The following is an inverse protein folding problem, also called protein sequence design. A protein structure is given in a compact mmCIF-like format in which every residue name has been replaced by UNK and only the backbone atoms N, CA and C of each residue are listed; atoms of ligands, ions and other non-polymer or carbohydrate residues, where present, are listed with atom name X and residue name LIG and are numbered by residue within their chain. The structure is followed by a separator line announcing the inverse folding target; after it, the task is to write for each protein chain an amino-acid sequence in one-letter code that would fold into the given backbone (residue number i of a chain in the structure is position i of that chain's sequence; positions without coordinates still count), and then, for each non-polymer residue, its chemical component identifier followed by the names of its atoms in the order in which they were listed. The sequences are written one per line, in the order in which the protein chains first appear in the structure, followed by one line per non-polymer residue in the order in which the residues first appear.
data_IF_456003145686
#
_entry.id   IF_456003145686
#
_cell.length_a   1.000
_cell.length_b   1.000
_cell.length_c   1.000
_cell.angle_alpha   90.00
_cell.angle_beta   90.00
_cell.angle_gamma   90.00
#
_symmetry.space_group_name_H-M   'P 1'
#
loop_
_entity.id
_entity.type
_entity.pdbx_description
1 polymer ?
#
# COMPACT_ATOMS: atom_id res chain seq x y z
N UNK A 1 -62.06 -5.24 -3.33
CA UNK A 1 -61.30 -4.37 -4.12
C UNK A 1 -59.66 -4.79 -3.43
N UNK A 2 -58.98 -5.56 -3.53
CA UNK A 2 -57.67 -5.54 -2.76
C UNK A 2 -56.37 -4.94 -3.77
N UNK A 3 -55.83 -3.74 -3.11
CA UNK A 3 -54.69 -2.88 -3.52
C UNK A 3 -53.48 -3.50 -3.63
N UNK A 4 -53.55 -4.14 -4.96
CA UNK A 4 -52.08 -4.60 -4.73
C UNK A 4 -50.97 -3.69 -4.79
N UNK A 5 -50.03 -3.17 -4.09
CA UNK A 5 -49.12 -2.41 -3.31
C UNK A 5 -47.52 -2.89 -4.60
N UNK A 6 -47.60 -2.56 -5.82
CA UNK A 6 -46.40 -2.70 -6.49
C UNK A 6 -44.86 -2.09 -5.79
N UNK A 7 -45.10 -2.76 -5.11
CA UNK A 7 -42.68 -2.58 -4.62
C UNK A 7 -42.17 -2.20 -6.05
N UNK A 8 -42.23 -1.38 -6.10
CA UNK A 8 -41.12 -0.48 -7.30
C UNK A 8 -39.64 -0.88 -6.74
N UNK A 9 -39.10 -2.24 -7.71
CA UNK A 9 -37.97 -2.72 -7.49
C UNK A 9 -36.84 -1.42 -7.76
N UNK A 10 -36.28 -1.56 -6.78
CA UNK A 10 -35.07 -0.51 -6.85
C UNK A 10 -33.83 -1.13 -8.20
N UNK A 11 -34.02 -0.52 -9.20
CA UNK A 11 -32.95 -1.36 -10.15
C UNK A 11 -31.58 -0.80 -9.44
N UNK A 12 -30.92 -2.08 -8.95
CA UNK A 12 -29.92 -2.07 -8.99
C UNK A 12 -28.84 -1.55 -9.99
N UNK A 13 -28.05 -0.31 -9.61
CA UNK A 13 -27.00 0.20 -10.61
C UNK A 13 -26.19 -0.76 -10.74
N UNK A 14 -25.59 -1.06 -12.00
CA UNK A 14 -24.36 -1.72 -12.34
C UNK A 14 -23.74 -1.74 -11.29
N UNK A 15 -22.67 -2.56 -10.43
CA UNK A 15 -21.61 -2.32 -10.14
C UNK A 15 -20.71 -1.81 -11.10
N UNK A 16 -20.41 -0.84 -11.26
CA UNK A 16 -19.38 -0.07 -11.72
C UNK A 16 -17.47 -0.28 -11.53
N UNK A 17 -17.36 -0.86 -10.66
CA UNK A 17 -16.23 -1.89 -10.27
C UNK A 17 -15.60 -2.70 -11.33
N UNK A 18 -14.95 -2.62 -11.54
CA UNK A 18 -13.55 -3.98 -12.78
C UNK A 18 -13.72 -5.30 -11.84
N UNK A 19 -14.10 -6.50 -12.20
CA UNK A 19 -14.39 -7.36 -11.99
C UNK A 19 -12.77 -8.22 -12.37
N UNK A 20 -12.34 -8.74 -11.88
CA UNK A 20 -10.95 -9.44 -11.87
C UNK A 20 -11.75 -10.78 -12.75
N UNK A 21 -10.95 -10.73 -14.07
CA UNK A 21 -11.71 -12.41 -14.83
C UNK A 21 -11.08 -13.15 -14.24
N UNK A 22 -10.14 -13.45 -13.48
CA UNK A 22 -9.77 -14.83 -12.47
C UNK A 22 -8.83 -14.77 -11.33
N UNK A 23 -8.73 -15.72 -11.05
CA UNK A 23 -8.13 -15.89 -9.36
C UNK A 23 -6.43 -15.34 -9.99
N UNK A 24 -6.09 -15.93 -10.49
CA UNK A 24 -4.13 -15.65 -11.16
C UNK A 24 -4.18 -14.21 -11.13
N UNK A 25 -5.28 -13.22 -12.01
CA UNK A 25 -5.09 -11.80 -12.14
C UNK A 25 -5.26 -11.15 -10.81
N UNK A 26 -6.03 -11.84 -9.93
CA UNK A 26 -6.26 -11.13 -9.01
C UNK A 26 -5.11 -11.32 -7.49
N UNK A 27 -4.78 -12.15 -7.66
CA UNK A 27 -3.26 -12.88 -6.99
C UNK A 27 -2.33 -11.40 -7.27
N UNK A 28 -1.55 -11.89 -8.55
CA UNK A 28 -0.82 -11.17 -9.14
C UNK A 28 -1.04 -9.38 -8.90
N UNK A 29 -2.97 -9.50 -8.86
CA UNK A 29 -2.72 -7.44 -8.44
C UNK A 29 -2.54 -7.19 -7.27
N UNK A 30 -2.99 -8.00 -6.06
CA UNK A 30 -2.31 -7.81 -4.83
C UNK A 30 -1.06 -7.95 -4.88
N UNK A 31 -0.25 -9.18 -5.14
CA UNK A 31 1.03 -9.32 -4.92
C UNK A 31 1.76 -8.25 -5.52
N UNK A 32 1.12 -7.36 -6.80
CA UNK A 32 1.88 -6.13 -7.61
C UNK A 32 1.93 -5.13 -6.26
N UNK A 33 0.51 -4.70 -6.01
CA UNK A 33 0.25 -3.63 -4.99
C UNK A 33 1.06 -3.95 -3.65
N UNK A 34 1.51 -4.98 -3.22
CA UNK A 34 2.28 -5.26 -1.89
C UNK A 34 3.93 -5.25 -2.32
N UNK A 35 4.16 -5.22 -3.11
CA UNK A 35 5.78 -4.90 -3.30
C UNK A 35 5.60 -3.28 -3.77
N UNK A 36 6.48 -2.63 -2.59
CA UNK A 36 7.13 -1.60 -2.68
C UNK A 36 8.24 -1.33 -2.15
N UNK A 37 8.71 -0.17 -2.62
CA UNK A 37 10.24 0.79 -2.39
C UNK A 37 10.53 0.30 -0.88
N UNK A 38 9.68 -0.41 -0.44
CA UNK A 38 10.07 -1.20 1.44
C UNK A 38 10.85 -1.61 1.25
N UNK A 39 10.11 -3.08 0.47
CA UNK A 39 10.49 -4.20 0.15
C UNK A 39 12.13 -3.94 -0.38
N UNK A 40 12.52 -3.19 -1.23
CA UNK A 40 13.18 -3.26 -2.38
C UNK A 40 14.70 -2.75 -1.59
N UNK A 41 14.30 -1.73 -0.69
CA UNK A 41 15.18 -0.92 0.18
C UNK A 41 15.79 -1.15 1.46
N UNK A 42 14.47 -0.55 2.14
CA UNK A 42 14.35 -0.60 3.49
C UNK A 42 14.62 -2.32 3.79
N UNK A 43 13.81 -2.84 3.74
CA UNK A 43 14.13 -4.75 4.30
C UNK A 43 15.54 -5.42 4.47
N UNK A 44 16.28 -5.11 2.95
CA UNK A 44 17.74 -5.82 2.99
C UNK A 44 18.13 -5.06 3.74
N UNK A 45 18.40 -3.55 3.53
CA UNK A 45 19.13 -3.36 5.10
C UNK A 45 18.69 -3.45 6.17
N UNK A 46 17.57 -3.31 6.69
CA UNK A 46 17.28 -3.48 8.47
C UNK A 46 17.67 -4.96 8.17
N UNK A 47 17.49 -6.10 7.82
CA UNK A 47 18.05 -7.69 7.61
C UNK A 47 19.26 -7.47 7.64
N UNK A 48 20.25 -6.94 6.91
CA UNK A 48 21.40 -6.99 7.38
C UNK A 48 22.17 -6.26 8.76
N UNK A 49 21.09 -4.72 9.15
CA UNK A 49 21.95 -4.57 10.17
C UNK A 49 21.16 -4.95 11.38
N UNK A 50 19.81 -5.83 11.38
CA UNK A 50 19.38 -6.41 13.10
C UNK A 50 19.94 -7.66 12.57
N UNK A 51 21.12 -8.76 12.19
CA UNK A 51 21.44 -9.77 12.28
C UNK A 51 20.68 -10.89 11.61
N UNK A 52 21.12 -10.49 10.28
CA UNK A 52 20.38 -11.21 9.02
C UNK A 52 19.24 -12.46 9.35
N UNK A 53 19.91 -13.49 9.18
CA UNK A 53 19.09 -14.86 10.06
C UNK A 53 18.04 -15.00 10.58
N UNK A 54 18.66 -13.62 11.75
CA UNK A 54 17.90 -14.27 12.80
C UNK A 54 16.25 -13.08 12.73
N UNK A 55 16.80 -11.95 12.15
CA UNK A 55 15.92 -11.22 11.34
C UNK A 55 14.77 -11.59 10.49
N UNK A 56 15.11 -12.29 9.62
CA UNK A 56 14.47 -12.76 8.81
C UNK A 56 13.40 -14.13 9.25
N UNK A 57 13.69 -14.89 10.50
CA UNK A 57 12.96 -15.87 10.97
C UNK A 57 12.54 -15.13 12.03
N UNK A 58 12.32 -13.98 12.45
CA UNK A 58 11.19 -13.35 13.12
C UNK A 58 10.13 -12.67 12.23
N UNK A 59 10.91 -12.50 11.44
CA UNK A 59 10.27 -11.43 10.29
C UNK A 59 8.93 -13.01 9.62
N UNK A 60 9.51 -13.90 8.92
CA UNK A 60 8.84 -15.40 8.79
C UNK A 60 7.43 -15.93 9.66
N UNK A 61 8.07 -16.04 10.70
CA UNK A 61 6.96 -16.24 12.08
C UNK A 61 5.67 -15.10 12.45
N UNK A 62 6.56 -13.60 12.16
CA UNK A 62 5.17 -12.70 12.29
C UNK A 62 3.92 -13.12 10.80
N UNK A 63 5.11 -12.76 9.77
CA UNK A 63 4.18 -12.91 8.58
C UNK A 63 3.24 -13.96 8.65
N UNK A 64 3.59 -15.53 8.94
CA UNK A 64 2.43 -16.52 8.74
C UNK A 64 1.35 -16.67 10.06
N UNK A 65 1.82 -15.85 11.30
CA UNK A 65 0.88 -15.30 12.58
C UNK A 65 0.03 -14.62 12.44
N UNK A 66 0.47 -12.98 12.29
CA UNK A 66 -0.11 -12.02 11.98
C UNK A 66 -0.51 -11.44 10.24
N UNK A 67 0.10 -11.68 9.87
CA UNK A 67 0.51 -11.16 8.29
C UNK A 67 -0.79 -11.74 7.60
N UNK A 68 -1.09 -13.10 7.68
CA UNK A 68 -1.65 -14.27 7.45
C UNK A 68 -3.16 -13.85 7.78
N UNK A 69 -3.80 -13.31 9.25
CA UNK A 69 -4.52 -13.15 9.68
C UNK A 69 -5.13 -11.84 9.28
N UNK A 70 -4.28 -11.05 9.28
CA UNK A 70 -4.61 -9.73 9.03
C UNK A 70 -5.04 -9.28 7.57
N UNK A 71 -4.38 -9.87 6.24
CA UNK A 71 -4.96 -10.10 4.75
C UNK A 71 -6.17 -10.58 5.08
N UNK A 72 -6.05 -12.40 5.63
CA UNK A 72 -7.79 -12.56 5.84
C UNK A 72 -8.77 -11.59 5.83
N UNK A 73 -8.41 -10.83 7.09
CA UNK A 73 -9.71 -10.12 7.85
C UNK A 73 -9.46 -8.83 6.51
N UNK A 74 -9.17 -8.24 5.82
CA UNK A 74 -9.04 -7.29 5.27
C UNK A 74 -9.53 -7.68 3.93
N UNK A 75 -9.66 -8.81 3.54
CA UNK A 75 -9.40 -9.60 2.65
C UNK A 75 -11.58 -9.86 2.30
N UNK A 76 -11.67 -10.56 3.32
CA UNK A 76 -13.06 -10.79 4.44
C UNK A 76 -14.13 -9.70 4.09
N UNK A 77 -13.28 -8.65 5.07
CA UNK A 77 -14.29 -7.23 5.35
C UNK A 77 -14.58 -6.63 3.95
N UNK A 78 -13.50 -6.76 2.96
CA UNK A 78 -13.28 -5.89 1.49
C UNK A 78 -14.80 -6.66 0.65
N UNK A 79 -14.99 -8.13 0.77
CA UNK A 79 -15.68 -9.09 0.14
C UNK A 79 -17.23 -8.99 0.86
N UNK A 80 -17.61 -8.73 2.17
CA UNK A 80 -18.60 -8.46 2.71
C UNK A 80 -19.69 -7.30 2.50
N UNK A 81 -18.66 -6.40 2.29
CA UNK A 81 -18.94 -4.97 2.37
C UNK A 81 -18.87 -4.35 1.15
N UNK A 82 -18.23 -4.52 0.10
CA UNK A 82 -17.63 -4.12 -1.35
C UNK A 82 -17.94 -2.67 -1.27
N UNK A 83 -17.38 -2.09 0.03
CA UNK A 83 -17.16 -0.41 0.10
C UNK A 83 -15.78 0.09 0.51
N UNK A 84 -15.43 1.21 0.29
CA UNK A 84 -14.14 1.75 0.80
C UNK A 84 -14.23 1.61 2.00
N UNK A 85 -12.56 1.66 3.30
CA UNK A 85 -12.30 1.49 4.10
C UNK A 85 -13.39 2.19 5.23
N UNK A 86 -13.72 3.41 4.41
CA UNK A 86 -14.76 4.06 5.96
C UNK A 86 -16.06 3.73 5.55
N UNK A 87 -16.85 3.63 4.54
CA UNK A 87 -17.40 2.83 3.98
C UNK A 87 -17.78 1.51 5.21
N UNK A 88 -16.61 0.50 4.70
CA UNK A 88 -16.90 -0.97 5.01
C UNK A 88 -17.02 -0.51 6.83
N UNK A 89 -16.55 0.11 6.93
CA UNK A 89 -16.51 0.13 8.50
C UNK A 89 -17.90 0.78 9.18
N UNK A 90 -18.07 1.74 8.78
CA UNK A 90 -19.69 2.21 9.00
C UNK A 90 -21.21 1.83 8.79
N UNK A 91 -20.57 0.25 7.83
CA UNK A 91 -21.67 -0.63 7.47
C UNK A 91 -21.61 -1.72 9.15
N UNK A 92 -20.55 -2.01 10.08
CA UNK A 92 -20.84 -2.70 10.69
C UNK A 92 -21.30 -1.98 12.11
N UNK A 93 -21.31 -0.50 12.49
CA UNK A 93 -22.18 0.12 13.38
C UNK A 93 -22.02 1.37 12.72
N UNK A 94 -23.30 1.92 14.28
CA UNK A 94 -23.31 3.50 13.38
C UNK A 94 -22.55 4.26 14.94
N UNK A 95 -21.59 3.58 15.39
CA UNK A 95 -21.26 4.42 16.48
C UNK A 95 -19.82 5.42 15.44
N UNK A 96 -19.32 6.16 15.73
CA UNK A 96 -18.69 7.19 15.48
C UNK A 96 -17.33 6.86 15.28
N UNK A 97 -16.75 6.00 16.56
CA UNK A 97 -15.50 5.34 16.72
C UNK A 97 -14.95 4.52 15.79
N UNK A 98 -15.90 3.47 15.00
CA UNK A 98 -16.09 2.68 13.91
C UNK A 98 -15.43 3.50 12.78
N UNK A 99 -16.31 4.48 12.69
CA UNK A 99 -15.78 5.78 11.25
C UNK A 99 -14.52 5.86 11.54
N UNK A 100 -14.42 6.52 12.19
CA UNK A 100 -12.76 7.43 12.73
C UNK A 100 -11.79 6.39 12.24
N UNK A 101 -11.93 4.71 12.81
CA UNK A 101 -11.23 4.01 12.26
C UNK A 101 -11.15 3.61 10.60
N UNK A 102 -12.21 3.88 10.23
CA UNK A 102 -11.86 3.30 8.88
C UNK A 102 -11.17 5.30 7.96
N UNK A 103 -11.66 6.42 8.81
CA UNK A 103 -10.96 7.67 8.17
C UNK A 103 -9.42 7.26 8.36
N UNK A 104 -8.95 6.83 9.10
CA UNK A 104 -7.68 6.12 9.50
C UNK A 104 -6.82 5.31 8.41
N UNK A 105 -7.88 4.88 8.68
CA UNK A 105 -7.19 3.64 6.87
C UNK A 105 -7.01 4.53 6.13
N UNK A 106 -8.07 5.57 5.71
CA UNK A 106 -8.06 6.32 4.18
C UNK A 106 -6.97 7.36 4.02
N UNK A 107 -6.39 8.16 5.24
CA UNK A 107 -5.04 9.06 5.34
C UNK A 107 -3.97 8.51 5.20
N UNK A 108 -3.93 6.64 5.64
CA UNK A 108 -2.77 6.27 5.35
C UNK A 108 -2.07 6.30 4.31
N UNK A 109 -2.64 6.03 3.07
CA UNK A 109 -2.14 6.01 1.51
C UNK A 109 -2.05 7.48 1.43
N UNK A 110 -2.76 8.70 1.74
CA UNK A 110 -2.66 9.51 1.07
C UNK A 110 -1.03 10.70 1.50
N UNK A 111 -1.15 10.16 3.15
CA UNK A 111 0.31 10.38 3.73
C UNK A 111 1.63 10.01 2.99
N UNK A 112 1.50 8.34 2.60
CA UNK A 112 2.22 7.78 1.83
C UNK A 112 3.17 8.63 0.34
N UNK A 113 1.88 8.74 -0.50
CA UNK A 113 2.41 8.83 -1.63
C UNK A 113 3.11 10.23 -2.06
N UNK A 114 3.68 11.03 -0.89
CA UNK A 114 4.40 12.35 -1.20
C UNK A 114 5.96 11.48 -0.82
N UNK A 115 5.65 10.68 0.43
CA UNK A 115 7.25 9.85 0.61
C UNK A 115 7.73 9.14 -0.60
N UNK A 116 6.87 8.69 -0.96
CA UNK A 116 7.10 7.99 -2.46
C UNK A 116 7.43 8.94 -3.83
N UNK A 117 6.88 9.93 -3.54
CA UNK A 117 6.92 10.55 -4.86
C UNK A 117 8.67 11.62 -4.66
N UNK A 118 9.17 11.29 -3.51
CA UNK A 118 10.39 11.79 -3.14
C UNK A 118 11.89 10.56 -3.24
N UNK A 119 11.08 9.58 -2.78
CA UNK A 119 12.51 8.70 -3.14
C UNK A 119 12.17 8.19 -4.63
N UNK A 120 11.09 8.39 -5.04
CA UNK A 120 11.00 7.75 -6.23
C UNK A 120 11.77 8.99 -7.37
N UNK A 121 11.97 10.37 -7.37
CA UNK A 121 12.76 11.44 -7.81
C UNK A 121 14.08 10.79 -7.51
N UNK A 122 14.43 10.82 -5.90
CA UNK A 122 16.44 10.25 -5.72
C UNK A 122 16.32 8.88 -6.88
N UNK A 123 15.96 8.12 -6.78
CA UNK A 123 15.82 7.10 -7.60
C UNK A 123 16.02 6.92 -8.80
N UNK A 124 15.23 8.07 -9.70
CA UNK A 124 15.37 8.60 -10.79
C UNK A 124 16.53 9.71 -11.18
N UNK A 125 17.10 10.10 -9.69
CA UNK A 125 18.31 11.33 -9.98
C UNK A 125 19.63 9.71 -9.73
N UNK A 126 19.81 9.19 -9.39
CA UNK A 126 20.47 7.68 -9.49
C UNK A 126 20.79 7.30 -10.88
N UNK A 127 19.70 6.66 -11.37
CA UNK A 127 19.75 6.31 -12.53
C UNK A 127 20.26 7.46 -13.68
N UNK A 128 20.04 8.16 -13.68
CA UNK A 128 20.53 9.55 -14.77
C UNK A 128 22.10 9.88 -14.56
N UNK A 129 22.28 9.64 -13.18
CA UNK A 129 23.81 10.12 -12.85
C UNK A 129 24.53 8.91 -13.77
N UNK A 130 24.54 7.58 -12.82
CA UNK A 130 24.77 6.11 -13.50
C UNK A 130 24.45 6.49 -15.04
N UNK A 131 23.82 6.67 -16.04
CA UNK A 131 23.79 6.70 -17.30
C UNK A 131 25.02 7.83 -17.75
N UNK A 132 25.43 8.71 -16.89
CA UNK A 132 26.08 10.09 -17.53
C UNK A 132 27.62 9.42 -17.05
N UNK A 133 27.44 7.79 -16.55
CA UNK A 133 28.98 7.39 -15.49
C UNK A 133 29.55 7.68 -14.58
N UNK A 134 29.00 8.77 -13.87
CA UNK A 134 29.49 9.03 -13.08
C UNK A 134 28.77 7.96 -11.72
N UNK A 135 29.00 6.88 -11.81
CA UNK A 135 28.77 5.44 -10.98
C UNK A 135 29.78 5.93 -9.94
N UNK A 136 31.02 5.78 -10.55
CA UNK A 136 32.00 5.87 -9.27
C UNK A 136 31.57 6.53 -8.26
N UNK A 137 31.09 8.00 -8.19
CA UNK A 137 30.72 9.19 -7.47
C UNK A 137 29.27 9.11 -6.56
N UNK A 138 28.55 8.06 -7.13
CA UNK A 138 27.61 8.11 -6.42
C UNK A 138 27.62 7.12 -5.22
N UNK A 139 29.16 5.90 -5.70
CA UNK A 139 29.34 4.83 -4.56
C UNK A 139 30.40 5.66 -3.03
N UNK A 140 29.94 6.86 -3.75
CA UNK A 140 31.59 7.50 -2.50
C UNK A 140 30.27 7.70 -1.21
N UNK A 141 31.30 7.87 0.09
CA UNK A 141 30.67 7.93 1.37
C UNK A 141 30.24 9.29 1.69
N UNK A 142 28.87 9.75 2.15
CA UNK A 142 28.01 10.68 1.69
C UNK A 142 27.62 11.48 0.94
N UNK A 143 28.01 11.04 -0.53
CA UNK A 143 27.39 11.48 -1.37
C UNK A 143 25.86 11.62 -1.52
N UNK A 144 25.19 10.69 -1.08
CA UNK A 144 23.64 10.79 -0.49
C UNK A 144 23.26 11.86 0.77
N UNK A 145 24.14 11.84 1.91
CA UNK A 145 24.21 12.93 2.58
C UNK A 145 24.11 14.58 1.84
N UNK A 146 24.99 14.77 1.01
CA UNK A 146 25.03 16.25 0.49
C UNK A 146 23.76 16.43 -0.24
N UNK A 147 23.41 15.13 -0.91
CA UNK A 147 22.68 15.36 -1.96
C UNK A 147 20.95 15.72 -1.41
N UNK A 148 20.72 15.01 -0.36
CA UNK A 148 19.57 15.58 0.41
C UNK A 148 19.85 16.56 1.10
N UNK A 149 20.82 17.13 1.29
CA UNK A 149 20.83 18.90 2.34
C UNK A 149 21.01 19.50 1.10
N UNK A 150 21.33 19.18 -0.33
CA UNK A 150 21.61 20.41 -0.85
C UNK A 150 20.18 20.62 -1.43
N UNK A 151 19.36 21.46 -0.65
CA UNK A 151 17.72 21.92 -1.13
C UNK A 151 17.10 22.07 -2.71
N UNK A 152 18.43 22.53 -3.57
CA UNK A 152 18.33 22.94 -5.10
C UNK A 152 18.51 21.52 -5.86
N UNK A 153 19.20 20.67 -5.65
CA UNK A 153 19.23 19.25 -6.37
C UNK A 153 18.17 18.33 -6.17
N UNK A 154 17.39 18.82 -4.95
CA UNK A 154 16.07 17.85 -4.25
C UNK A 154 15.10 17.88 -5.33
N UNK A 155 14.51 19.40 -5.55
CA UNK A 155 13.46 19.96 -6.47
C UNK A 155 13.57 19.34 -8.02
N UNK A 156 14.37 18.38 -8.58
CA UNK A 156 14.47 17.96 -9.72
C UNK A 156 14.37 16.77 -10.10
#
# INVERSE_FOLDING_TARGET
MEKVSKKKGKEEKPDARGKFSGRIGYVLAVAGSAVGLGNIWRFPYLAAKYGGGMFLLVYLILMLTFGYVMIMSETTLGRMTKKSPVGAFGTFGKKKSLKFGGWINAIIPVLIVPYYSVIGGWVIKYFVEYLKGNGAKLAEDGYFSKFISNGLSTEI
#
